data_IF_314639320140
#
_entry.id   IF_314639320140
#
_cell.length_a   1.000
_cell.length_b   1.000
_cell.length_c   1.000
_cell.angle_alpha   90.00
_cell.angle_beta   90.00
_cell.angle_gamma   90.00
#
_symmetry.space_group_name_H-M   'P 1'
#
loop_
_entity.id
_entity.type
_entity.pdbx_description
1 polymer ?
#
# COMPACT_ATOMS: atom_id res chain seq x y z
N UNK A 1 81.20 15.03 32.58
CA UNK A 1 80.38 14.25 31.29
C UNK A 1 79.74 15.67 30.18
N UNK A 2 79.99 15.69 29.15
CA UNK A 2 79.40 16.36 28.00
C UNK A 2 77.79 15.95 27.95
N UNK A 3 77.37 16.97 27.67
CA UNK A 3 75.43 17.10 28.07
C UNK A 3 75.62 16.82 26.26
N UNK A 4 74.49 15.52 26.06
CA UNK A 4 74.04 15.06 24.79
C UNK A 4 72.49 15.86 24.83
N UNK A 5 72.80 16.94 23.39
CA UNK A 5 71.53 17.54 23.27
C UNK A 5 71.23 16.84 22.07
N UNK A 6 69.86 16.38 22.11
CA UNK A 6 69.18 15.94 20.79
C UNK A 6 68.15 16.49 20.70
N UNK A 7 68.54 17.21 19.33
CA UNK A 7 67.49 18.03 18.84
C UNK A 7 66.19 17.60 18.12
N UNK A 8 65.04 17.51 18.39
CA UNK A 8 63.86 17.29 18.02
C UNK A 8 62.93 18.71 17.19
N UNK A 9 63.17 18.43 15.99
CA UNK A 9 62.84 19.31 14.78
C UNK A 9 61.18 19.78 15.00
N UNK A 10 60.70 18.82 14.81
CA UNK A 10 59.07 18.44 14.45
C UNK A 10 58.66 17.59 14.92
N UNK A 11 57.17 17.15 15.17
CA UNK A 11 56.15 16.49 15.70
C UNK A 11 55.45 15.84 14.20
N UNK A 12 55.55 16.22 12.97
CA UNK A 12 55.06 15.85 11.82
C UNK A 12 54.97 14.02 11.55
N UNK A 13 55.65 13.25 11.90
CA UNK A 13 56.08 12.29 11.68
C UNK A 13 54.45 11.14 12.53
N UNK A 14 53.53 11.72 12.50
CA UNK A 14 52.62 10.89 13.36
C UNK A 14 52.53 9.88 14.38
N UNK A 15 51.78 9.00 14.67
CA UNK A 15 51.89 8.19 15.83
C UNK A 15 52.23 6.36 15.02
N UNK A 16 53.35 6.53 15.58
CA UNK A 16 54.22 5.13 15.47
C UNK A 16 54.28 3.96 16.49
N UNK A 17 53.38 2.98 15.96
CA UNK A 17 53.40 2.13 17.02
C UNK A 17 54.99 0.68 17.08
N UNK A 18 55.98 1.30 16.41
CA UNK A 18 56.84 0.42 16.35
C UNK A 18 58.22 0.89 17.23
N UNK A 19 58.96 0.46 17.89
CA UNK A 19 59.63 0.25 19.04
C UNK A 19 60.64 1.57 18.95
N UNK A 20 60.88 2.46 19.94
CA UNK A 20 61.36 3.24 20.07
C UNK A 20 62.80 3.85 19.03
N UNK A 21 63.67 2.85 19.38
CA UNK A 21 64.84 2.46 18.34
C UNK A 21 64.95 2.84 16.74
N UNK A 22 63.53 2.26 16.52
CA UNK A 22 63.09 2.56 14.96
C UNK A 22 62.07 3.48 14.45
N UNK A 23 61.46 4.24 15.81
CA UNK A 23 61.15 5.30 15.07
C UNK A 23 61.73 6.42 14.66
N UNK A 24 61.56 6.90 13.31
CA UNK A 24 61.84 8.24 12.43
C UNK A 24 61.79 9.43 13.66
N UNK A 25 62.37 10.51 13.08
CA UNK A 25 62.25 11.67 13.60
C UNK A 25 61.42 12.44 13.06
N UNK A 26 60.51 12.91 14.81
CA UNK A 26 59.21 13.48 14.60
C UNK A 26 58.08 12.71 14.89
N UNK A 27 58.39 11.28 14.67
CA UNK A 27 57.15 10.49 15.22
C UNK A 27 56.75 10.67 16.67
N UNK A 28 55.51 10.20 17.04
CA UNK A 28 55.28 10.20 18.81
C UNK A 28 54.81 8.92 19.21
N UNK A 29 54.75 8.49 20.29
CA UNK A 29 54.37 7.08 20.66
C UNK A 29 52.61 7.16 20.72
N UNK A 30 52.05 8.54 21.12
CA UNK A 30 50.69 8.74 21.68
C UNK A 30 50.61 10.09 21.54
N UNK A 31 49.41 10.83 20.72
CA UNK A 31 49.23 12.12 20.53
C UNK A 31 48.01 12.40 20.92
N UNK A 32 47.46 12.94 22.23
CA UNK A 32 46.74 13.32 22.74
C UNK A 32 45.71 14.71 22.87
N UNK A 33 44.81 15.02 22.63
CA UNK A 33 43.99 16.34 22.31
C UNK A 33 45.46 16.91 21.16
N UNK A 34 46.32 16.85 20.52
CA UNK A 34 46.93 17.27 19.76
C UNK A 34 46.49 16.45 18.18
N UNK A 35 47.34 17.01 17.03
CA UNK A 35 47.36 16.24 15.78
C UNK A 35 48.57 16.85 15.04
N UNK A 36 49.25 16.56 14.23
CA UNK A 36 49.94 16.99 13.43
C UNK A 36 49.26 17.96 11.98
N UNK A 37 50.21 19.25 12.24
CA UNK A 37 49.74 20.11 10.89
C UNK A 37 50.80 20.06 10.03
N UNK A 38 50.61 19.90 9.01
CA UNK A 38 52.13 20.18 8.03
C UNK A 38 52.73 21.85 7.95
N UNK A 39 51.61 22.44 8.21
CA UNK A 39 51.85 24.26 7.90
C UNK A 39 52.40 24.93 9.70
N UNK A 40 51.68 24.19 10.81
CA UNK A 40 51.64 24.90 12.04
C UNK A 40 52.25 23.85 13.00
N UNK A 41 53.04 22.39 12.30
CA UNK A 41 53.39 21.51 13.18
C UNK A 41 52.64 20.87 14.15
N UNK A 42 52.55 20.39 15.23
CA UNK A 42 52.13 19.78 16.23
C UNK A 42 50.70 20.95 16.78
N UNK A 43 49.75 20.76 16.64
CA UNK A 43 48.58 21.86 16.93
C UNK A 43 47.75 21.02 17.65
N UNK A 44 47.18 21.80 18.77
CA UNK A 44 45.80 21.35 20.00
C UNK A 44 44.63 21.25 18.88
N UNK A 45 44.54 19.99 19.02
CA UNK A 45 42.95 19.55 19.05
C UNK A 45 41.88 20.66 18.68
N UNK A 46 40.99 21.13 17.95
CA UNK A 46 39.76 21.66 18.11
C UNK A 46 38.92 21.44 19.18
N UNK A 47 38.19 22.33 19.88
CA UNK A 47 37.42 22.53 20.96
C UNK A 47 36.15 22.06 20.21
N UNK A 48 35.10 21.54 20.95
CA UNK A 48 33.76 21.31 20.65
C UNK A 48 33.29 22.84 20.94
N UNK A 49 32.34 22.82 19.58
CA UNK A 49 31.12 23.72 19.53
C UNK A 49 30.09 23.35 20.67
N UNK A 50 29.49 23.88 21.24
CA UNK A 50 28.30 23.69 21.44
C UNK A 50 27.14 24.30 20.00
N UNK A 51 26.11 23.17 20.11
CA UNK A 51 24.77 23.62 18.76
C UNK A 51 24.03 23.69 19.39
N UNK A 52 23.61 22.53 20.15
CA UNK A 52 21.94 22.72 20.47
C UNK A 52 21.47 21.77 21.64
N UNK A 53 20.62 22.32 22.56
CA UNK A 53 20.11 20.87 23.30
C UNK A 53 18.57 20.51 23.08
N UNK A 54 18.47 19.35 23.47
CA UNK A 54 17.57 18.57 23.04
C UNK A 54 16.41 18.70 23.52
N UNK A 55 15.15 19.69 22.95
CA UNK A 55 13.74 19.93 23.68
C UNK A 55 12.80 19.97 23.20
N UNK A 56 11.70 19.39 24.01
CA UNK A 56 10.69 18.70 23.42
C UNK A 56 10.01 20.17 22.74
N UNK A 57 8.47 19.81 22.02
CA UNK A 57 7.49 20.99 21.37
C UNK A 57 7.43 21.74 22.37
N UNK A 58 7.22 21.72 23.46
CA UNK A 58 7.00 23.27 24.86
C UNK A 58 8.34 23.81 25.24
N UNK A 59 9.95 23.66 24.37
CA UNK A 59 10.63 24.13 24.63
C UNK A 59 11.34 23.54 26.12
N UNK A 60 11.33 22.65 26.94
CA UNK A 60 11.56 22.06 27.94
C UNK A 60 12.66 21.19 27.45
N UNK A 61 13.53 20.85 28.56
CA UNK A 61 14.86 20.05 28.18
C UNK A 61 13.83 18.25 28.14
N UNK A 62 14.58 17.55 27.79
CA UNK A 62 14.29 16.24 27.95
C UNK A 62 14.39 15.72 29.06
N UNK A 63 13.66 14.56 29.61
CA UNK A 63 14.50 13.94 30.80
C UNK A 63 15.18 12.95 30.75
N UNK A 64 15.85 12.31 31.14
CA UNK A 64 17.30 11.53 31.79
C UNK A 64 16.73 10.41 30.58
N UNK A 65 15.37 9.98 30.56
CA UNK A 65 14.99 8.82 29.93
C UNK A 65 14.95 8.53 28.70
N UNK A 66 14.42 9.59 28.40
CA UNK A 66 14.34 10.42 26.97
C UNK A 66 15.16 10.37 25.92
N UNK A 67 16.39 10.76 26.66
CA UNK A 67 18.03 10.99 26.41
C UNK A 67 18.25 9.96 25.95
N UNK A 68 18.05 8.75 27.35
CA UNK A 68 18.85 7.48 26.98
C UNK A 68 18.55 6.90 25.68
N UNK A 69 17.54 7.41 25.53
CA UNK A 69 16.73 6.50 24.36
C UNK A 69 16.85 7.10 22.89
N UNK A 70 17.58 8.19 22.91
CA UNK A 70 17.41 8.68 21.43
C UNK A 70 17.97 8.11 20.65
N UNK A 71 17.81 7.81 19.38
CA UNK A 71 18.40 7.02 18.36
C UNK A 71 19.08 8.39 17.42
N UNK A 72 20.26 8.19 16.97
CA UNK A 72 20.95 9.18 16.40
C UNK A 72 21.12 8.43 14.77
N UNK A 73 21.22 9.44 13.92
CA UNK A 73 21.28 8.97 12.36
C UNK A 73 21.88 9.92 11.73
N UNK A 74 22.83 9.76 10.30
CA UNK A 74 23.03 10.37 9.57
C UNK A 74 22.65 10.51 8.07
N UNK A 75 22.36 12.39 7.30
CA UNK A 75 21.93 12.04 6.40
C UNK A 75 23.08 12.98 5.53
N UNK A 76 23.43 12.49 4.65
CA UNK A 76 24.49 12.72 3.84
C UNK A 76 23.86 12.71 2.52
N UNK A 77 23.48 14.08 2.16
CA UNK A 77 22.59 14.49 0.46
C UNK A 77 23.81 14.66 -0.25
N UNK A 78 24.17 15.38 -0.16
CA UNK A 78 25.84 16.11 -0.80
C UNK A 78 26.61 17.05 -0.43
N UNK A 79 27.45 17.41 -0.84
CA UNK A 79 28.53 18.11 -0.32
C UNK A 79 27.95 19.57 0.45
N UNK A 80 26.72 19.26 0.20
CA UNK A 80 26.19 21.39 0.53
C UNK A 80 25.10 20.96 2.00
N UNK A 81 24.64 19.79 1.92
CA UNK A 81 23.37 19.64 2.74
C UNK A 81 23.96 18.16 3.87
N UNK A 82 24.57 18.36 4.80
CA UNK A 82 24.52 17.36 5.56
C UNK A 82 23.96 17.57 6.92
N UNK A 83 23.21 16.58 7.24
CA UNK A 83 22.06 16.74 8.62
C UNK A 83 22.74 15.54 9.39
N UNK A 84 22.60 15.46 10.91
CA UNK A 84 22.26 14.89 11.94
C UNK A 84 20.90 14.39 12.85
N UNK A 85 20.43 13.30 12.29
CA UNK A 85 18.65 13.40 12.77
C UNK A 85 18.98 12.63 14.38
N UNK A 86 18.17 13.36 14.97
CA UNK A 86 17.92 12.10 16.38
C UNK A 86 16.68 12.14 16.29
N UNK A 87 16.00 11.14 16.75
CA UNK A 87 14.82 10.72 17.14
C UNK A 87 14.30 10.12 18.92
N UNK A 88 13.90 11.03 19.61
CA UNK A 88 13.76 11.25 20.89
C UNK A 88 12.52 11.94 21.51
N UNK A 89 11.79 11.60 22.31
CA UNK A 89 10.48 11.60 23.00
C UNK A 89 9.70 11.83 22.04
N UNK A 90 9.60 10.63 20.75
CA UNK A 90 8.45 10.57 19.70
C UNK A 90 8.22 11.82 18.63
N UNK A 91 9.47 12.37 18.79
CA UNK A 91 9.80 13.67 18.22
C UNK A 91 11.69 13.55 17.09
N UNK A 92 11.16 14.01 15.78
CA UNK A 92 12.70 14.05 15.02
C UNK A 92 13.16 15.57 15.08
N UNK A 93 14.30 15.48 15.30
CA UNK A 93 15.32 16.47 15.74
C UNK A 93 16.51 15.98 14.32
N UNK A 94 16.53 17.59 13.92
CA UNK A 94 17.50 17.48 12.65
C UNK A 94 18.40 18.72 13.04
N UNK A 95 19.77 18.78 12.58
CA UNK A 95 20.30 20.11 12.83
C UNK A 95 21.38 19.80 11.19
N UNK A 96 21.48 20.88 10.95
CA UNK A 96 23.04 21.03 9.77
C UNK A 96 24.54 21.04 10.41
N UNK A 97 24.72 19.77 9.43
CA UNK A 97 26.23 20.08 9.97
C UNK A 97 27.59 20.94 9.60
N UNK A 98 27.04 21.91 8.17
CA UNK A 98 27.27 22.60 7.77
C UNK A 98 27.11 23.91 8.41
N UNK A 99 27.88 25.19 8.63
CA UNK A 99 27.70 26.01 9.10
C UNK A 99 27.40 27.25 7.95
N UNK A 100 26.34 28.30 8.47
CA UNK A 100 25.86 28.66 7.49
C UNK A 100 26.86 30.24 7.41
N UNK A 101 26.30 31.39 6.73
CA UNK A 101 27.31 32.27 6.21
C UNK A 101 27.60 32.77 7.00
N UNK A 102 27.20 33.31 7.95
CA UNK A 102 27.39 34.05 9.48
C UNK A 102 27.95 32.94 10.42
N UNK A 103 28.27 31.76 10.15
CA UNK A 103 29.24 30.74 11.00
C UNK A 103 28.66 30.31 11.92
N UNK A 104 27.10 29.87 11.82
CA UNK A 104 25.74 29.25 12.79
C UNK A 104 25.66 27.51 12.29
N UNK A 105 24.91 27.33 12.89
CA UNK A 105 24.53 25.72 12.27
C UNK A 105 23.23 26.02 12.66
N UNK A 106 22.44 25.50 11.59
CA UNK A 106 20.60 25.73 11.81
C UNK A 106 20.31 24.35 12.80
N UNK A 107 19.16 24.44 13.00
CA UNK A 107 18.08 23.19 13.59
C UNK A 107 17.19 23.44 12.31
N UNK A 108 17.14 22.41 11.50
CA UNK A 108 15.83 22.04 10.84
C UNK A 108 14.44 22.01 11.21
N UNK A 109 13.73 22.36 10.45
CA UNK A 109 12.40 22.12 10.77
C UNK A 109 11.96 21.20 10.10
N UNK A 110 11.52 20.19 11.23
CA UNK A 110 10.47 18.92 10.92
C UNK A 110 8.99 18.77 11.10
N UNK A 111 8.38 19.10 9.88
CA UNK A 111 7.03 18.88 9.76
C UNK A 111 6.40 17.49 9.97
N UNK A 112 5.36 17.52 10.48
CA UNK A 112 4.69 16.03 9.96
C UNK A 112 3.06 15.92 9.75
N UNK A 113 3.11 15.34 8.70
CA UNK A 113 2.37 14.90 7.51
C UNK A 113 1.61 13.46 7.26
N UNK A 114 0.43 13.52 7.00
CA UNK A 114 -0.17 12.27 6.20
C UNK A 114 -0.32 12.70 4.84
N UNK A 115 0.37 11.90 3.37
CA UNK A 115 0.17 12.41 2.68
C UNK A 115 0.03 13.58 2.21
N UNK A 116 0.50 15.13 2.71
CA UNK A 116 0.01 16.43 2.54
C UNK A 116 -0.72 16.78 3.68
N UNK A 117 -2.20 16.11 3.94
CA UNK A 117 -2.68 16.07 4.87
C UNK A 117 -1.51 16.91 6.57
N UNK A 118 -1.91 18.10 6.75
CA UNK A 118 -1.49 18.49 8.12
C UNK A 118 -1.93 18.08 9.54
N UNK A 119 -0.47 17.75 10.66
CA UNK A 119 -0.87 17.14 11.53
C UNK A 119 -1.49 15.87 12.01
N UNK A 120 -1.05 15.27 11.02
CA UNK A 120 -0.29 13.88 11.02
C UNK A 120 0.90 13.63 12.61
N UNK A 121 -0.26 12.87 13.56
CA UNK A 121 0.36 12.32 14.98
C UNK A 121 1.51 11.12 14.55
N UNK A 122 2.40 11.30 14.33
CA UNK A 122 3.70 10.08 14.38
C UNK A 122 4.03 9.72 15.80
N UNK A 123 3.16 9.79 17.03
CA UNK A 123 3.63 9.58 18.29
C UNK A 123 3.08 7.93 18.33
N UNK A 124 2.51 7.26 17.63
CA UNK A 124 2.37 5.96 17.67
C UNK A 124 3.72 5.07 17.21
N UNK A 125 4.18 5.83 16.32
CA UNK A 125 5.19 5.12 15.46
C UNK A 125 6.57 5.11 15.99
N UNK A 126 7.06 6.59 16.11
CA UNK A 126 8.23 6.93 16.76
C UNK A 126 7.90 7.10 18.44
N UNK A 127 6.96 5.46 19.18
CA UNK A 127 7.13 5.97 20.52
C UNK A 127 7.58 4.30 20.82
N UNK A 128 9.30 4.24 20.97
CA UNK A 128 10.03 3.20 20.78
C UNK A 128 11.68 3.50 21.42
N UNK A 129 12.02 2.52 21.65
CA UNK A 129 13.50 2.26 22.06
C UNK A 129 14.00 2.65 21.05
N UNK A 130 15.72 3.35 21.35
CA UNK A 130 16.79 3.42 19.99
C UNK A 130 16.83 2.13 19.56
N UNK A 131 16.92 0.77 20.31
CA UNK A 131 17.34 -0.18 19.65
C UNK A 131 16.36 -0.92 18.68
N UNK A 132 15.10 -0.53 18.66
CA UNK A 132 13.88 -0.82 17.45
C UNK A 132 13.59 0.26 16.21
N UNK A 133 14.61 1.39 16.52
CA UNK A 133 14.80 2.47 15.08
C UNK A 133 15.76 1.39 13.99
N UNK A 134 15.95 1.10 12.82
CA UNK A 134 16.65 1.86 11.56
C UNK A 134 16.26 2.60 10.71
N UNK A 135 17.42 3.47 9.86
CA UNK A 135 17.53 4.39 9.17
C UNK A 135 18.26 4.34 8.26
N UNK A 136 17.48 4.54 7.05
CA UNK A 136 18.39 4.17 5.69
C UNK A 136 18.07 4.93 5.11
N UNK A 137 19.32 5.92 4.82
CA UNK A 137 18.70 7.28 3.56
C UNK A 137 19.73 7.16 2.57
N UNK A 138 18.62 7.46 1.50
CA UNK A 138 19.21 7.52 0.08
C UNK A 138 18.59 8.63 -0.83
N UNK A 139 19.35 9.58 -0.79
CA UNK A 139 19.04 10.70 -1.41
C UNK A 139 18.57 11.81 -0.34
N UNK A 140 17.88 12.48 -0.70
CA UNK A 140 16.62 13.10 0.09
C UNK A 140 15.99 12.66 0.67
N UNK A 141 16.09 11.36 0.77
CA UNK A 141 14.41 10.25 1.39
C UNK A 141 15.43 9.78 2.73
N UNK A 142 14.97 9.51 3.87
CA UNK A 142 15.50 8.74 4.61
C UNK A 142 14.43 7.88 5.43
N UNK A 143 14.26 6.63 5.00
CA UNK A 143 13.46 5.60 5.52
C UNK A 143 13.37 5.22 7.03
N UNK A 144 12.40 5.42 7.86
CA UNK A 144 12.65 4.88 9.02
C UNK A 144 12.03 3.83 9.46
N UNK A 145 12.27 2.49 9.88
CA UNK A 145 11.69 1.58 10.28
C UNK A 145 11.68 1.47 11.44
N UNK A 146 10.54 0.90 12.15
CA UNK A 146 10.60 0.47 13.69
C UNK A 146 9.88 -0.82 14.02
N UNK A 147 10.95 -1.86 14.38
CA UNK A 147 10.70 -3.27 14.69
C UNK A 147 9.79 -3.43 15.76
N UNK A 148 9.34 -2.73 16.59
CA UNK A 148 8.29 -2.98 17.25
C UNK A 148 7.03 -3.09 16.46
N UNK A 149 6.49 -2.49 15.36
CA UNK A 149 5.14 -2.65 14.76
C UNK A 149 5.28 -3.77 14.01
N UNK A 150 4.04 -4.48 14.00
CA UNK A 150 3.65 -5.57 12.95
C UNK A 150 3.21 -4.25 11.68
N UNK A 151 3.30 -4.99 10.74
CA UNK A 151 2.73 -4.69 9.56
C UNK A 151 1.13 -5.54 9.50
N UNK A 152 0.57 -4.49 9.11
CA UNK A 152 -0.56 -5.01 8.25
C UNK A 152 -1.27 -4.79 7.16
N UNK A 153 -2.05 -5.49 6.49
CA UNK A 153 -2.79 -4.74 5.03
C UNK A 153 -4.22 -4.05 6.09
N UNK A 154 -4.43 -3.16 5.14
CA UNK A 154 -5.70 -2.46 4.93
C UNK A 154 -7.08 -3.15 5.67
N UNK A 155 -8.14 -2.74 5.91
CA UNK A 155 -8.73 -4.07 6.69
C UNK A 155 -10.19 -4.49 5.57
N UNK A 156 -10.05 -5.54 5.49
CA UNK A 156 -11.21 -6.00 4.25
C UNK A 156 -12.16 -5.21 4.21
N UNK A 157 -12.92 -5.02 3.32
CA UNK A 157 -14.38 -4.67 3.23
C UNK A 157 -15.13 -5.90 3.27
N UNK A 158 -16.36 -5.53 4.08
CA UNK A 158 -17.45 -6.82 4.14
C UNK A 158 -17.57 -6.86 2.80
N UNK A 159 -18.08 -8.13 2.80
CA UNK A 159 -18.78 -9.06 1.61
C UNK A 159 -19.90 -9.84 1.92
N UNK A 160 -20.71 -9.96 1.04
CA UNK A 160 -21.79 -10.96 2.00
C UNK A 160 -22.20 -11.55 -0.01
N UNK A 161 -22.10 -12.97 0.00
CA UNK A 161 -22.45 -13.81 -0.97
C UNK A 161 -23.95 -13.82 -1.32
N UNK A 162 -24.73 -13.92 -2.40
CA UNK A 162 -25.82 -14.00 -3.04
C UNK A 162 -26.68 -12.90 -2.91
N UNK A 163 -25.93 -11.70 -2.76
CA UNK A 163 -27.10 -10.80 -2.79
C UNK A 163 -26.93 -9.89 -4.49
N UNK A 164 -26.22 -10.26 -5.02
CA UNK A 164 -26.33 -9.65 -6.90
C UNK A 164 -26.31 -11.19 -7.41
N UNK A 165 -27.32 -10.95 -8.65
CA UNK A 165 -27.66 -12.33 -9.63
C UNK A 165 -27.86 -11.26 -10.77
N UNK A 166 -27.18 -12.14 -11.44
CA UNK A 166 -27.40 -11.53 -13.32
C UNK A 166 -28.74 -12.73 -13.68
N UNK A 167 -29.65 -12.74 -14.25
CA UNK A 167 -30.72 -13.22 -15.31
C UNK A 167 -30.49 -12.84 -16.71
N UNK A 168 -29.73 -13.60 -17.18
CA UNK A 168 -29.43 -13.46 -18.85
C UNK A 168 -30.18 -14.38 -19.91
N UNK A 169 -31.12 -13.74 -20.56
CA UNK A 169 -31.62 -14.21 -21.63
C UNK A 169 -30.32 -14.56 -23.11
N UNK A 170 -30.59 -15.65 -23.20
CA UNK A 170 -29.40 -16.29 -24.63
C UNK A 170 -30.54 -16.74 -26.06
N UNK A 171 -31.75 -16.67 -25.35
CA UNK A 171 -32.82 -16.90 -27.28
C UNK A 171 -34.35 -17.03 -26.34
N UNK A 172 -34.90 -16.99 -27.65
CA UNK A 172 -36.00 -17.06 -27.90
C UNK A 172 -37.05 -17.95 -28.21
N UNK A 173 -38.10 -18.25 -27.76
CA UNK A 173 -38.75 -19.37 -28.37
C UNK A 173 -40.26 -19.62 -28.54
N UNK A 174 -40.69 -20.32 -29.38
CA UNK A 174 -42.33 -20.20 -29.28
C UNK A 174 -42.93 -21.19 -28.38
N UNK A 175 -44.24 -20.92 -28.16
CA UNK A 175 -44.63 -21.69 -26.74
C UNK A 175 -43.62 -22.55 -25.95
N UNK A 176 -42.84 -21.49 -25.77
CA UNK A 176 -41.70 -21.61 -24.19
C UNK A 176 -42.33 -20.99 -23.12
N UNK A 177 -41.97 -21.68 -22.18
CA UNK A 177 -41.71 -20.77 -20.78
C UNK A 177 -40.25 -20.20 -20.11
N UNK A 178 -40.67 -19.05 -19.75
CA UNK A 178 -39.43 -18.27 -19.28
C UNK A 178 -39.85 -18.34 -17.79
N UNK A 179 -39.24 -18.79 -16.22
CA UNK A 179 -38.97 -18.71 -15.26
C UNK A 179 -38.19 -18.00 -14.80
N UNK A 180 -38.44 -17.24 -13.43
CA UNK A 180 -37.53 -16.97 -12.93
C UNK A 180 -37.42 -17.75 -11.22
N UNK A 181 -37.21 -18.17 -10.47
CA UNK A 181 -37.38 -17.89 -9.24
C UNK A 181 -36.18 -17.38 -8.05
N UNK A 182 -36.86 -16.69 -7.05
CA UNK A 182 -36.28 -15.93 -6.03
C UNK A 182 -36.59 -16.55 -4.45
N UNK A 183 -35.81 -17.08 -3.98
CA UNK A 183 -36.33 -17.82 -2.81
C UNK A 183 -37.24 -18.85 -3.02
N UNK A 184 -38.12 -18.83 -2.49
CA UNK A 184 -39.30 -19.91 -2.93
C UNK A 184 -40.41 -19.16 -3.60
N UNK A 185 -40.23 -17.89 -4.28
CA UNK A 185 -41.23 -17.43 -5.06
C UNK A 185 -40.84 -17.67 -6.27
N UNK A 186 -41.80 -18.10 -7.13
CA UNK A 186 -41.58 -18.06 -8.74
C UNK A 186 -42.50 -17.09 -9.58
N UNK A 187 -41.82 -16.23 -10.76
CA UNK A 187 -42.42 -16.06 -11.43
C UNK A 187 -42.30 -16.65 -13.31
N UNK A 188 -43.56 -16.94 -13.70
CA UNK A 188 -43.37 -17.49 -14.93
C UNK A 188 -44.23 -17.02 -16.49
N UNK A 189 -43.46 -16.50 -17.68
CA UNK A 189 -44.10 -16.05 -18.93
C UNK A 189 -43.83 -17.30 -19.41
N UNK A 190 -45.10 -17.44 -20.48
CA UNK A 190 -44.99 -17.80 -21.58
C UNK A 190 -45.40 -17.10 -22.69
N UNK A 191 -44.12 -18.18 -23.64
CA UNK A 191 -44.69 -17.24 -25.37
C UNK A 191 -45.95 -18.08 -25.98
N UNK A 192 -46.10 -16.81 -26.95
CA UNK A 192 -47.23 -17.25 -27.81
C UNK A 192 -47.05 -18.54 -28.38
N UNK A 193 -48.34 -19.25 -29.61
CA UNK A 193 -47.88 -20.28 -30.14
C UNK A 193 -47.26 -19.66 -31.36
N UNK A 194 -46.40 -20.28 -32.34
CA UNK A 194 -46.41 -19.68 -33.44
C UNK A 194 -47.81 -19.61 -34.31
N UNK A 195 -48.64 -20.21 -34.82
CA UNK A 195 -49.85 -20.63 -35.17
C UNK A 195 -50.76 -20.11 -35.06
N UNK A 196 -50.90 -18.75 -33.44
CA UNK A 196 -51.80 -18.41 -33.12
C UNK A 196 -51.62 -16.32 -32.89
N UNK A 197 -51.69 -15.88 -34.39
CA UNK A 197 -51.99 -14.60 -34.14
C UNK A 197 -53.32 -14.13 -34.06
N UNK A 198 -53.69 -13.86 -33.11
CA UNK A 198 -55.15 -12.92 -33.21
C UNK A 198 -54.77 -11.57 -32.24
N UNK A 199 -55.63 -10.36 -32.65
CA UNK A 199 -55.21 -9.77 -31.76
C UNK A 199 -55.00 -9.42 -29.81
N UNK A 200 -55.72 -10.56 -29.67
CA UNK A 200 -55.67 -10.45 -28.33
C UNK A 200 -54.10 -11.33 -28.17
N UNK A 201 -53.44 -11.63 -28.31
CA UNK A 201 -52.38 -12.62 -27.81
C UNK A 201 -51.34 -11.76 -29.19
N UNK A 202 -51.24 -10.68 -29.70
CA UNK A 202 -50.45 -9.80 -30.87
C UNK A 202 -49.43 -9.45 -29.52
N UNK A 203 -49.81 -8.84 -28.44
CA UNK A 203 -48.87 -8.41 -27.05
C UNK A 203 -47.96 -9.41 -26.37
N UNK A 204 -48.67 -10.81 -26.91
CA UNK A 204 -47.51 -11.52 -26.10
C UNK A 204 -45.88 -11.65 -27.28
N UNK A 205 -44.93 -11.42 -26.50
CA UNK A 205 -43.81 -10.83 -27.35
C UNK A 205 -43.26 -12.42 -27.60
N UNK A 206 -42.48 -12.07 -28.50
CA UNK A 206 -41.47 -13.20 -29.40
C UNK A 206 -40.39 -11.90 -29.06
N UNK A 207 -39.75 -10.76 -28.34
CA UNK A 207 -38.83 -10.20 -28.69
C UNK A 207 -38.24 -10.31 -27.07
N UNK A 208 -36.71 -10.43 -27.69
CA UNK A 208 -36.07 -10.14 -25.87
C UNK A 208 -36.66 -9.19 -25.13
N UNK A 209 -36.83 -7.89 -25.66
CA UNK A 209 -36.85 -6.63 -24.88
C UNK A 209 -38.39 -7.10 -24.35
N UNK A 210 -39.40 -7.89 -24.86
CA UNK A 210 -40.81 -7.98 -24.31
C UNK A 210 -40.74 -9.15 -22.93
N UNK A 211 -40.05 -10.01 -23.31
CA UNK A 211 -39.70 -11.12 -22.04
C UNK A 211 -39.41 -10.65 -20.82
N UNK A 212 -38.14 -9.90 -21.44
CA UNK A 212 -37.64 -9.34 -20.08
C UNK A 212 -38.10 -8.12 -19.60
N UNK A 213 -39.24 -7.79 -20.33
CA UNK A 213 -40.32 -6.65 -19.72
C UNK A 213 -41.16 -7.18 -19.18
N UNK A 214 -41.73 -8.62 -19.12
CA UNK A 214 -42.92 -9.15 -18.38
C UNK A 214 -41.78 -9.71 -17.52
N UNK A 215 -40.80 -10.28 -17.62
CA UNK A 215 -40.36 -11.03 -15.95
C UNK A 215 -39.96 -9.96 -14.86
N UNK A 216 -39.25 -8.72 -15.46
CA UNK A 216 -39.47 -7.58 -14.54
C UNK A 216 -40.64 -7.05 -13.88
N UNK A 217 -41.42 -7.16 -14.92
CA UNK A 217 -43.02 -6.62 -14.26
C UNK A 217 -43.52 -7.80 -13.40
N UNK A 218 -43.62 -9.38 -13.50
CA UNK A 218 -43.42 -10.40 -13.13
C UNK A 218 -42.84 -10.34 -11.61
N UNK A 219 -41.53 -10.06 -11.86
CA UNK A 219 -40.65 -10.39 -10.44
C UNK A 219 -41.23 -9.41 -9.53
N UNK A 220 -41.03 -7.99 -10.21
CA UNK A 220 -41.68 -6.78 -9.18
C UNK A 220 -42.90 -6.97 -8.56
N UNK A 221 -44.15 -7.88 -8.78
CA UNK A 221 -45.36 -8.40 -8.69
C UNK A 221 -44.82 -8.96 -7.06
N UNK A 222 -43.95 -9.52 -7.21
CA UNK A 222 -43.49 -11.14 -6.13
C UNK A 222 -43.22 -10.88 -4.77
N UNK A 223 -43.09 -8.96 -4.86
CA UNK A 223 -43.26 -8.05 -3.88
C UNK A 223 -41.73 -8.42 -2.87
N UNK A 224 -40.64 -9.13 -2.86
CA UNK A 224 -39.62 -9.52 -2.10
C UNK A 224 -38.72 -8.63 -1.67
N UNK A 225 -38.65 -9.01 -0.23
CA UNK A 225 -38.28 -7.91 0.35
C UNK A 225 -36.75 -7.57 -0.10
N UNK A 226 -36.66 -6.08 -0.22
CA UNK A 226 -35.15 -5.73 -0.30
C UNK A 226 -34.86 -6.16 -1.48
N UNK A 227 -35.58 -6.54 -2.60
CA UNK A 227 -35.33 -6.61 -3.79
C UNK A 227 -35.05 -5.06 -5.24
N UNK A 228 -34.35 -5.39 -5.61
CA UNK A 228 -34.41 -3.70 -6.54
C UNK A 228 -33.84 -5.12 -7.86
N UNK A 229 -34.61 -4.69 -8.66
CA UNK A 229 -34.50 -5.31 -10.44
C UNK A 229 -33.88 -3.82 -11.14
N UNK A 230 -32.84 -4.44 -11.96
CA UNK A 230 -32.08 -3.30 -13.03
C UNK A 230 -32.30 -4.64 -14.40
N UNK A 231 -33.03 -3.53 -15.48
CA UNK A 231 -34.05 -4.17 -16.73
C UNK A 231 -32.49 -4.06 -17.40
N UNK A 232 -31.62 -4.51 -18.42
CA UNK A 232 -30.88 -4.21 -19.39
C UNK A 232 -31.47 -5.11 -20.98
N UNK A 233 -31.02 -4.55 -21.81
CA UNK A 233 -31.55 -5.12 -23.16
C UNK A 233 -31.59 -6.95 -23.29
N UNK A 234 -30.52 -7.43 -22.77
CA UNK A 234 -30.25 -8.55 -22.70
C UNK A 234 -30.29 -9.25 -21.04
N UNK A 235 -30.10 -8.77 -20.31
CA UNK A 235 -30.46 -9.34 -18.78
C UNK A 235 -31.10 -8.34 -17.74
N UNK A 236 -31.47 -9.41 -16.62
CA UNK A 236 -32.02 -8.49 -15.50
C UNK A 236 -30.45 -8.41 -14.26
N UNK A 237 -30.30 -7.66 -13.73
CA UNK A 237 -29.64 -7.54 -12.36
C UNK A 237 -30.36 -7.12 -11.53
N UNK A 238 -30.28 -8.04 -10.59
CA UNK A 238 -31.12 -8.25 -9.10
C UNK A 238 -30.08 -8.14 -7.76
N UNK A 239 -30.32 -6.75 -7.28
CA UNK A 239 -29.85 -6.77 -6.07
C UNK A 239 -30.81 -6.90 -4.82
N UNK A 240 -30.17 -7.31 -4.18
CA UNK A 240 -30.94 -7.43 -2.62
C UNK A 240 -30.26 -7.50 -1.63
N UNK A 241 -30.92 -6.58 -0.42
CA UNK A 241 -30.43 -6.59 1.02
C UNK A 241 -29.95 -7.83 2.01
N UNK A 242 -30.49 -9.01 1.25
CA UNK A 242 -30.26 -10.19 1.94
C UNK A 242 -29.70 -11.35 1.23
N UNK A 243 -28.77 -12.01 1.64
CA UNK A 243 -28.79 -13.52 0.89
C UNK A 243 -29.89 -14.02 0.28
N UNK A 244 -30.09 -14.24 -0.76
CA UNK A 244 -31.07 -15.22 -1.60
C UNK A 244 -30.59 -16.04 -2.45
N UNK A 245 -31.60 -17.01 -2.77
CA UNK A 245 -31.35 -17.74 -3.84
C UNK A 245 -32.28 -17.24 -5.20
N UNK A 246 -31.46 -17.41 -6.13
CA UNK A 246 -32.29 -16.69 -7.77
C UNK A 246 -31.42 -18.23 -8.55
N UNK A 247 -32.46 -18.97 -9.22
CA UNK A 247 -32.26 -19.68 -10.46
C UNK A 247 -33.56 -19.22 -11.67
N UNK A 248 -32.90 -19.35 -12.96
CA UNK A 248 -33.85 -19.38 -14.00
C UNK A 248 -33.81 -20.27 -14.70
N UNK A 249 -34.73 -20.45 -15.71
CA UNK A 249 -34.48 -21.39 -16.97
C UNK A 249 -35.60 -20.72 -18.47
N UNK A 250 -35.14 -21.12 -19.09
CA UNK A 250 -35.93 -20.98 -19.85
C UNK A 250 -35.94 -21.46 -21.44
N UNK A 251 -36.86 -21.60 -22.53
CA UNK A 251 -37.04 -22.25 -23.83
C UNK A 251 -37.24 -23.25 -22.97
N UNK A 252 -37.53 -24.46 -24.55
CA UNK A 252 -37.96 -25.97 -24.47
C UNK A 252 -36.86 -26.55 -23.96
N UNK A 253 -35.58 -26.45 -23.94
CA UNK A 253 -34.50 -27.21 -23.39
C UNK A 253 -33.72 -26.12 -21.79
N UNK A 254 -34.58 -25.63 -21.61
CA UNK A 254 -34.14 -25.03 -20.08
C UNK A 254 -32.92 -24.61 -20.25
N UNK A 255 -32.62 -23.65 -20.82
CA UNK A 255 -31.03 -23.40 -21.62
C UNK A 255 -31.05 -21.58 -21.88
N UNK A 256 -32.50 -21.25 -22.68
CA UNK A 256 -32.04 -20.00 -23.18
C UNK A 256 -32.38 -18.94 -22.02
N UNK A 257 -32.45 -18.84 -20.67
CA UNK A 257 -33.08 -18.02 -19.49
C UNK A 257 -31.60 -19.15 -18.21
N UNK A 258 -30.51 -17.98 -18.05
CA UNK A 258 -29.50 -18.34 -17.15
C UNK A 258 -29.64 -17.86 -15.66
N UNK A 259 -29.47 -18.41 -14.79
CA UNK A 259 -28.98 -17.02 -13.68
C UNK A 259 -27.66 -17.50 -12.73
N UNK A 260 -27.02 -16.87 -12.58
CA UNK A 260 -25.94 -16.54 -11.78
C UNK A 260 -25.58 -15.45 -10.94
N UNK A 261 -25.22 -15.90 -9.77
CA UNK A 261 -24.64 -15.04 -8.33
C UNK A 261 -23.21 -14.76 -9.17
N UNK A 262 -22.83 -15.15 -7.92
CA UNK A 262 -20.94 -14.50 -7.65
C UNK A 262 -20.25 -15.15 -8.21
N UNK A 263 -20.71 -16.29 -8.93
CA UNK A 263 -19.81 -17.24 -10.06
C UNK A 263 -20.36 -17.26 -11.33
N UNK A 264 -19.06 -17.22 -12.03
CA UNK A 264 -19.21 -18.41 -13.53
C UNK A 264 -18.40 -19.16 -14.16
N UNK A 265 -18.67 -20.39 -14.32
CA UNK A 265 -18.27 -21.23 -15.00
C UNK A 265 -16.91 -20.73 -16.09
N UNK A 266 -17.30 -19.90 -17.17
CA UNK A 266 -16.46 -19.25 -18.15
C UNK A 266 -17.48 -18.21 -18.35
N UNK A 267 -16.11 -17.49 -18.81
CA UNK A 267 -16.30 -15.67 -19.10
C UNK A 267 -17.31 -15.37 -20.30
N UNK A 268 -17.61 -16.64 -21.20
CA UNK A 268 -18.38 -16.16 -21.97
C UNK A 268 -20.29 -16.15 -21.26
N UNK A 269 -20.24 -16.39 -20.25
CA UNK A 269 -21.48 -16.42 -19.23
C UNK A 269 -22.08 -14.77 -19.05
N UNK A 270 -20.78 -14.23 -18.92
CA UNK A 270 -21.08 -12.53 -18.25
C UNK A 270 -21.41 -11.95 -19.75
N UNK A 271 -22.29 -10.98 -19.34
CA UNK A 271 -23.33 -10.40 -20.04
C UNK A 271 -22.47 -9.01 -20.66
N UNK A 272 -22.73 -8.63 -21.84
CA UNK A 272 -22.22 -7.52 -21.97
C UNK A 272 -22.67 -5.92 -21.45
N UNK A 273 -23.54 -6.05 -20.75
CA UNK A 273 -24.02 -5.32 -20.07
C UNK A 273 -24.78 -5.36 -18.49
N UNK A 274 -24.12 -5.04 -17.46
CA UNK A 274 -24.21 -4.96 -16.03
C UNK A 274 -24.35 -3.76 -15.59
N UNK A 275 -24.51 -3.54 -14.34
CA UNK A 275 -24.04 -2.42 -13.35
C UNK A 275 -22.45 -2.30 -12.92
N UNK A 276 -22.31 -1.26 -12.21
CA UNK A 276 -20.57 -0.99 -11.70
C UNK A 276 -21.09 -1.39 -11.04
N UNK A 277 -19.63 -1.60 -11.15
CA UNK A 277 -18.78 -2.46 -9.66
C UNK A 277 -19.19 -3.89 -9.37
N UNK A 278 -20.11 -4.73 -10.13
CA UNK A 278 -20.59 -6.15 -10.20
C UNK A 278 -19.36 -6.86 -10.20
N UNK A 279 -18.91 -7.45 -9.17
CA UNK A 279 -18.03 -8.29 -9.15
C UNK A 279 -18.68 -10.07 -9.33
N UNK A 280 -17.82 -10.61 -10.22
CA UNK A 280 -18.00 -11.88 -10.49
C UNK A 280 -16.54 -12.86 -10.87
N UNK A 281 -17.01 -13.69 -9.91
CA UNK A 281 -15.46 -14.77 -9.97
C UNK A 281 -16.00 -16.15 -11.25
N UNK A 282 -14.87 -15.86 -11.94
CA UNK A 282 -15.16 -17.11 -13.61
C UNK A 282 -13.96 -18.24 -12.44
N UNK A 283 -14.75 -19.11 -12.69
CA UNK A 283 -13.70 -20.29 -12.91
C UNK A 283 -13.87 -21.30 -13.80
N UNK A 284 -12.01 -21.63 -14.20
CA UNK A 284 -11.69 -22.64 -15.19
C UNK A 284 -12.09 -24.08 -14.04
N UNK A 285 -12.98 -25.03 -14.88
CA UNK A 285 -13.22 -25.89 -14.35
C UNK A 285 -12.09 -26.95 -14.87
N UNK A 286 -11.74 -27.03 -15.97
CA UNK A 286 -10.40 -27.84 -15.86
C UNK A 286 -9.15 -27.27 -15.20
N UNK A 287 -8.91 -26.40 -15.27
CA UNK A 287 -7.61 -25.77 -14.38
C UNK A 287 -7.94 -24.98 -12.85
N UNK A 288 -7.74 -25.33 -11.96
CA UNK A 288 -8.34 -24.71 -10.88
C UNK A 288 -7.19 -23.25 -10.38
N UNK A 289 -5.96 -23.27 -11.08
CA UNK A 289 -4.97 -22.07 -11.31
C UNK A 289 -5.80 -21.00 -12.15
N UNK A 290 -6.64 -21.27 -13.24
CA UNK A 290 -6.79 -20.03 -13.86
C UNK A 290 -8.12 -19.28 -13.18
N UNK A 291 -8.42 -19.69 -12.14
CA UNK A 291 -9.41 -18.65 -11.14
C UNK A 291 -9.03 -17.13 -11.44
N UNK A 292 -10.25 -16.27 -11.84
CA UNK A 292 -9.67 -15.07 -11.66
C UNK A 292 -11.46 -14.29 -11.10
N UNK A 293 -11.39 -12.67 -10.70
CA UNK A 293 -12.31 -11.90 -10.97
C UNK A 293 -12.29 -11.07 -11.84
N UNK A 294 -13.74 -10.76 -11.95
CA UNK A 294 -14.01 -9.63 -13.13
C UNK A 294 -14.78 -8.52 -12.22
N UNK A 295 -14.78 -7.56 -12.98
CA UNK A 295 -15.42 -6.00 -12.62
C UNK A 295 -15.86 -5.84 -13.13
N UNK A 296 -17.41 -5.49 -13.61
CA UNK A 296 -18.00 -4.41 -14.61
C UNK A 296 -17.85 -2.79 -14.35
N UNK A 297 -17.48 -2.65 -15.71
CA UNK A 297 -16.92 -1.05 -15.76
C UNK A 297 -18.22 -0.58 -16.99
N UNK A 298 -18.83 0.58 -16.31
CA UNK A 298 -19.91 0.40 -17.83
C UNK A 298 -19.60 1.62 -18.44
N UNK A 299 -19.74 2.06 -19.81
CA UNK A 299 -18.99 3.04 -20.26
C UNK A 299 -19.38 4.92 -20.23
N UNK A 300 -20.54 4.59 -19.85
CA UNK A 300 -21.34 5.57 -19.48
C UNK A 300 -22.41 5.45 -17.93
N UNK A 301 -22.60 6.65 -17.43
CA UNK A 301 -23.49 5.99 -16.17
C UNK A 301 -23.07 4.45 -15.03
N UNK A 302 -24.34 4.18 -14.38
CA UNK A 302 -23.97 3.23 -13.72
C UNK A 302 -24.39 1.51 -13.73
N UNK A 303 -24.70 1.53 -14.88
CA UNK A 303 -25.45 0.69 -15.63
C UNK A 303 -25.23 0.55 -17.08
N UNK A 304 -25.43 -0.50 -17.71
CA UNK A 304 -25.59 -0.74 -19.65
C UNK A 304 -23.94 -1.34 -20.12
N UNK A 305 -24.26 -0.45 -21.49
CA UNK A 305 -22.79 -1.63 -22.30
C UNK A 305 -21.77 -0.63 -21.45
N UNK A 306 -20.88 -1.74 -21.41
CA UNK A 306 -19.59 -1.88 -20.49
C UNK A 306 -18.15 -2.75 -20.81
N UNK A 307 -17.47 -3.10 -19.81
CA UNK A 307 -16.61 -3.98 -19.97
C UNK A 307 -16.30 -4.94 -18.72
N UNK A 308 -15.70 -5.94 -18.69
CA UNK A 308 -15.54 -7.14 -17.62
C UNK A 308 -13.50 -6.65 -17.66
N UNK A 309 -12.90 -6.35 -16.53
CA UNK A 309 -11.90 -5.79 -16.48
C UNK A 309 -11.22 -6.95 -15.22
N UNK A 310 -10.38 -7.71 -14.73
CA UNK A 310 -9.58 -8.17 -13.89
C UNK A 310 -9.87 -7.27 -12.67
N UNK A 311 -10.00 -7.65 -11.67
CA UNK A 311 -10.15 -7.50 -10.19
C UNK A 311 -9.71 -8.02 -8.97
N UNK A 312 -9.61 -7.42 -7.68
CA UNK A 312 -9.45 -8.68 -6.74
C UNK A 312 -10.30 -9.33 -6.13
N UNK A 313 -10.06 -10.61 -5.65
CA UNK A 313 -11.70 -11.23 -4.77
C UNK A 313 -12.56 -10.76 -4.25
N UNK A 314 -13.13 -10.88 -4.14
CA UNK A 314 -14.83 -10.34 -2.75
C UNK A 314 -14.17 -10.31 -1.70
N UNK A 315 -14.21 -9.28 -0.96
CA UNK A 315 -14.19 -8.70 0.68
C UNK A 315 -12.93 -8.71 0.88
N UNK A 316 -11.63 -8.15 -0.19
CA UNK A 316 -10.33 -7.82 -0.24
C UNK A 316 -9.69 -7.07 0.00
N UNK A 317 -9.12 -6.54 0.62
CA UNK A 317 -8.28 -5.47 0.54
C UNK A 317 -7.10 -5.34 -0.78
N UNK A 318 -7.31 -4.08 -1.19
CA UNK A 318 -6.04 -3.77 -1.85
C UNK A 318 -4.83 -3.21 -1.42
N UNK A 319 -4.49 -3.20 -0.19
CA UNK A 319 -3.12 -2.16 0.62
C UNK A 319 -3.08 -2.43 1.59
N UNK A 320 -1.58 -1.92 1.88
CA UNK A 320 -0.86 -1.96 3.10
C UNK A 320 -1.60 -0.84 3.94
N UNK A 321 -1.70 -1.21 5.14
CA UNK A 321 -1.95 -0.13 6.18
C UNK A 321 -0.57 0.60 6.70
N UNK A 322 -0.71 2.07 5.96
CA UNK A 322 0.64 2.76 5.82
C UNK A 322 1.05 3.40 7.04
N UNK A 323 0.28 3.33 8.17
CA UNK A 323 0.49 3.43 9.23
C UNK A 323 1.29 2.96 10.37
N UNK A 324 1.36 1.39 9.69
CA UNK A 324 2.67 -0.05 10.35
C UNK A 324 3.22 0.29 9.63
N UNK A 325 3.75 0.39 8.30
CA UNK A 325 4.77 0.67 7.35
C UNK A 325 5.85 1.46 7.87
N UNK A 326 7.28 1.32 7.50
CA UNK A 326 8.07 1.87 7.50
C UNK A 326 7.76 3.43 6.64
N UNK A 327 8.36 4.33 7.28
CA UNK A 327 7.69 5.68 7.40
C UNK A 327 8.90 6.56 6.62
N UNK A 328 9.05 7.58 5.98
CA UNK A 328 9.83 8.57 4.90
C UNK A 328 10.29 9.51 6.15
N UNK A 329 11.38 10.49 6.35
CA UNK A 329 11.58 11.84 6.40
C UNK A 329 12.10 12.31 5.23
N UNK A 330 11.60 13.30 4.56
CA UNK A 330 11.95 14.02 3.41
C UNK A 330 12.83 15.37 3.45
N UNK A 331 13.95 15.45 2.89
CA UNK A 331 14.45 16.87 2.69
C UNK A 331 14.03 17.84 1.58
N UNK A 332 12.56 18.38 1.93
CA UNK A 332 11.73 19.10 0.63
C UNK A 332 12.61 20.42 0.13
N UNK A 333 13.26 20.85 1.04
CA UNK A 333 14.17 22.17 1.03
C UNK A 333 15.11 22.45 2.30
N UNK A 334 16.31 23.26 1.73
CA UNK A 334 17.55 23.58 2.65
C UNK A 334 16.86 23.42 4.48
N UNK A 335 17.23 22.94 5.09
CA UNK A 335 16.65 22.79 6.58
C UNK A 335 15.24 22.44 6.99
N UNK A 336 14.18 22.30 5.78
CA UNK A 336 13.39 21.21 6.02
C UNK A 336 13.15 20.19 5.33
N UNK A 337 12.35 19.77 6.66
CA UNK A 337 12.20 18.22 6.54
C UNK A 337 10.58 18.11 6.84
N UNK A 338 10.05 17.10 5.98
CA UNK A 338 8.56 16.73 6.21
C UNK A 338 9.03 14.90 6.67
N UNK A 339 8.30 14.57 8.24
CA UNK A 339 7.86 13.09 8.21
C UNK A 339 6.46 12.98 8.05
N UNK A 340 6.34 11.94 7.16
CA UNK A 340 5.27 11.08 6.35
C UNK A 340 5.30 9.28 6.62
N UNK A 341 4.33 8.86 7.02
CA UNK A 341 3.92 7.54 6.18
C UNK A 341 3.91 7.31 4.32
N UNK A 342 4.79 6.12 4.14
CA UNK A 342 4.59 5.89 2.70
C UNK A 342 3.16 5.32 2.25
N UNK A 343 3.11 5.95 1.03
CA UNK A 343 1.76 4.91 0.12
C UNK A 343 2.39 4.10 -0.88
N UNK A 344 2.20 3.07 -0.16
CA UNK A 344 2.55 1.81 -1.44
C UNK A 344 1.44 1.59 -2.24
N UNK A 345 1.98 0.87 -3.49
CA UNK A 345 1.36 0.42 -4.38
C UNK A 345 0.47 -1.14 -4.18
N UNK A 346 -0.53 -0.27 -4.40
CA UNK A 346 -1.98 -1.43 -4.33
C UNK A 346 -1.94 -2.86 -5.13
N UNK A 347 -2.29 -3.81 -4.73
CA UNK A 347 -2.08 -5.00 -5.55
C UNK A 347 -3.74 -4.86 -6.71
N UNK A 348 -3.81 -5.04 -7.48
CA UNK A 348 -4.65 -4.49 -8.51
C UNK A 348 -5.99 -5.50 -9.30
N UNK A 349 -5.46 -7.26 -8.82
CA UNK A 349 -6.22 -8.57 -9.27
C UNK A 349 -5.72 -9.49 -8.24
N UNK A 350 -6.35 -10.36 -8.57
CA UNK A 350 -6.41 -12.05 -7.95
C UNK A 350 -6.96 -12.14 -6.32
N UNK A 351 -6.45 -13.01 -5.43
CA UNK A 351 -6.92 -13.40 -4.11
C UNK A 351 -5.42 -13.87 -3.70
N UNK A 352 -5.71 -14.11 -2.01
CA UNK A 352 -4.37 -14.27 -1.76
C UNK A 352 -3.87 -15.86 -1.81
N UNK A 353 -4.24 -16.11 -2.50
CA UNK A 353 -3.63 -17.45 -2.87
C UNK A 353 -3.12 -17.30 -4.57
N UNK A 354 -3.52 -16.77 -5.36
CA UNK A 354 -3.02 -16.34 -6.76
C UNK A 354 -1.93 -14.96 -6.72
N UNK A 355 -2.38 -14.18 -5.87
CA UNK A 355 -1.21 -12.95 -5.82
C UNK A 355 -1.80 -12.59 -4.13
N UNK A 356 -0.84 -13.22 -3.21
CA UNK A 356 -0.68 -12.76 -2.15
C UNK A 356 0.32 -11.55 -1.47
N UNK A 357 0.16 -10.59 -0.29
CA UNK A 357 0.31 -9.72 -0.28
C UNK A 357 1.82 -10.46 0.31
N UNK A 358 2.62 -9.56 0.35
CA UNK A 358 4.42 -9.33 0.22
C UNK A 358 4.57 -10.44 2.08
N UNK A 359 5.38 -11.25 1.92
CA UNK A 359 5.59 -12.22 3.04
C UNK A 359 6.09 -11.36 4.68
N UNK A 360 6.57 -9.83 4.68
CA UNK A 360 6.65 -8.97 5.77
C UNK A 360 5.30 -8.30 6.33
N UNK A 361 3.89 -8.98 5.68
CA UNK A 361 3.31 -8.45 6.57
C UNK A 361 2.45 -9.13 7.59
N UNK A 362 1.90 -9.12 8.29
CA UNK A 362 1.95 -9.83 9.83
C UNK A 362 3.22 -10.16 10.26
N UNK A 363 4.29 -9.47 9.85
CA UNK A 363 5.70 -9.59 11.02
C UNK A 363 6.13 -8.37 10.75
N UNK A 364 7.25 -8.27 11.35
CA UNK A 364 7.84 -6.87 11.80
C UNK A 364 8.69 -6.41 10.66
N UNK A 365 9.12 -5.88 10.25
CA UNK A 365 10.30 -5.58 9.67
C UNK A 365 11.79 -5.01 10.87
N UNK A 366 12.75 -5.42 10.25
CA UNK A 366 13.54 -4.97 11.44
C UNK A 366 15.05 -3.87 10.83
N UNK A 367 14.62 -3.85 9.53
CA UNK A 367 16.06 -3.14 8.67
C UNK A 367 15.10 -3.04 7.55
N UNK A 368 15.44 -1.99 7.03
CA UNK A 368 15.12 -1.24 5.26
C UNK A 368 16.89 -1.44 4.93
N UNK A 369 17.08 -1.87 3.19
CA UNK A 369 18.28 -1.85 3.19
C UNK A 369 18.00 -1.23 1.06
N UNK A 370 19.05 -0.71 0.97
CA UNK A 370 19.23 -0.45 -0.43
C UNK A 370 20.12 -1.07 -1.31
N UNK A 371 19.84 -2.02 -2.55
CA UNK A 371 20.83 -2.70 -3.09
C UNK A 371 20.55 -2.44 -4.78
N UNK A 372 20.87 -2.41 -5.78
CA UNK A 372 20.86 -2.74 -7.02
C UNK A 372 19.49 -1.66 -7.55
N UNK A 373 19.35 -0.03 -7.01
CA UNK A 373 17.94 0.11 -6.98
C UNK A 373 16.65 -0.18 -7.09
N UNK A 374 16.84 -0.95 -5.84
CA UNK A 374 15.56 -1.73 -5.03
C UNK A 374 15.49 -1.18 -4.02
N UNK A 375 14.43 -0.92 -3.21
CA UNK A 375 14.40 -0.95 -1.37
C UNK A 375 14.00 -2.34 -1.16
N UNK A 376 14.51 -2.59 0.10
CA UNK A 376 14.14 -4.12 0.77
C UNK A 376 13.84 -4.04 2.12
N UNK A 377 13.16 -4.62 2.53
CA UNK A 377 13.17 -4.97 3.55
C UNK A 377 13.25 -6.33 4.18
N UNK A 378 14.43 -6.39 5.23
CA UNK A 378 14.32 -7.68 6.61
C UNK A 378 13.24 -7.94 7.64
N UNK A 379 13.06 -8.75 7.53
CA UNK A 379 12.09 -9.45 8.89
C UNK A 379 13.04 -10.36 9.36
N UNK A 380 12.29 -10.88 10.63
CA UNK A 380 13.01 -12.48 10.85
C UNK A 380 13.23 -13.07 10.35
N UNK A 381 12.67 -13.58 9.31
CA UNK A 381 12.81 -15.20 8.71
C UNK A 381 13.11 -14.71 6.93
N UNK A 382 12.42 -14.02 6.12
CA UNK A 382 12.87 -13.38 4.96
C UNK A 382 13.12 -12.13 5.09
N UNK A 383 13.73 -11.86 3.18
CA UNK A 383 13.50 -10.75 2.85
C UNK A 383 13.12 -10.34 1.43
N UNK A 384 12.53 -9.46 1.43
CA UNK A 384 11.70 -8.98 0.47
C UNK A 384 12.19 -7.81 -0.39
N UNK A 385 12.11 -7.83 -1.50
CA UNK A 385 12.88 -6.50 -2.49
C UNK A 385 11.71 -5.92 -3.47
N UNK A 386 11.90 -4.49 -3.20
CA UNK A 386 11.12 -3.66 -4.85
C UNK A 386 11.46 -3.80 -6.00
N UNK A 387 10.42 -3.54 -7.06
CA UNK A 387 10.95 -3.82 -8.61
C UNK A 387 12.41 -2.75 -8.81
N UNK A 388 13.07 -2.92 -10.03
CA UNK A 388 13.94 -1.99 -9.77
C UNK A 388 13.20 -0.66 -10.01
N UNK A 389 14.00 0.69 -9.69
CA UNK A 389 13.38 1.23 -9.87
C UNK A 389 12.16 1.82 -9.09
N UNK A 390 11.15 1.19 -8.46
CA UNK A 390 10.17 1.64 -7.70
C UNK A 390 10.10 0.98 -6.45
N UNK A 391 9.78 1.70 -5.25
CA UNK A 391 10.44 1.55 -4.27
C UNK A 391 9.11 1.76 -2.99
N UNK A 392 7.85 2.09 -3.93
CA UNK A 392 6.88 1.67 -3.17
C UNK A 392 5.33 1.71 -3.57
#
# INVERSE_FOLDING_TARGET
>A
MAAVTQRISNFLGGVSRQPDSKKLPGQVRECLNAYPDPTYGLVKRPGFKYLDRLKDTGGSALSSTALDNAYWFYINRDNDERYIGCIANSEIHVWNTLADSSGNYVKATVTYSNNGVAGYVATSYLNTTKKNYSVLTVQDTSIITNSTVTVTKNADPTYTSGLNHTVKLTGVEYSAEYSVTIGSQTYTETTRNADEFTPANSNKALSADDILTDLETGINALSVSGLTVTRLDTSLELTCTSAITVTARGGKDSTQLQAFSDQVENVTRLPEQSIQNRIVKVINTESTGDTYYAKFIPNSGTSGTGFWEETLGFGMSNGLNTTTMPHELVNTALNTFVFQPVSYTARLVGDDTTNSHPTFVDNKIQQAFFHNNRLGFLTSDNVSMSQTGEFF
#
